data_IF_127773594056
#
_entry.id   IF_127773594056
#
_cell.length_a   1.000
_cell.length_b   1.000
_cell.length_c   1.000
_cell.angle_alpha   90.00
_cell.angle_beta   90.00
_cell.angle_gamma   90.00
#
_symmetry.space_group_name_H-M   'P 1'
#
loop_
_entity.id
_entity.type
_entity.pdbx_description
1 polymer ?
#
# COMPACT_ATOMS: atom_id res chain seq x y z
N UNK A 1 13.48 20.45 -16.14
CA UNK A 1 13.42 21.30 -14.64
C UNK A 1 12.09 20.82 -13.71
N UNK A 2 12.41 20.48 -12.48
CA UNK A 2 10.77 19.89 -11.70
C UNK A 2 10.03 21.03 -11.96
N UNK A 3 8.52 20.84 -11.82
CA UNK A 3 7.25 21.59 -12.03
C UNK A 3 6.61 21.00 -10.47
N UNK A 4 6.32 22.15 -9.93
CA UNK A 4 5.46 21.74 -8.58
C UNK A 4 4.11 22.36 -9.07
N UNK A 5 3.04 21.12 -8.33
CA UNK A 5 1.56 20.85 -8.77
C UNK A 5 0.85 21.66 -7.42
N UNK A 6 1.28 22.22 -6.45
CA UNK A 6 0.91 22.62 -5.27
C UNK A 6 0.24 23.95 -5.40
N UNK A 7 -1.15 23.79 -4.69
CA UNK A 7 -1.58 24.45 -4.58
C UNK A 7 -2.14 25.28 -3.07
N UNK A 8 -2.44 26.50 -2.73
CA UNK A 8 -2.88 27.13 -1.60
C UNK A 8 -4.00 26.21 -0.88
N UNK A 9 -4.50 25.60 -1.35
CA UNK A 9 -5.45 24.16 -0.77
C UNK A 9 -4.66 23.50 0.18
N UNK A 10 -3.36 23.35 -0.25
CA UNK A 10 -2.68 22.28 -0.42
C UNK A 10 -1.78 22.37 1.47
N UNK A 11 -2.49 22.01 1.77
CA UNK A 11 -1.86 21.56 3.88
C UNK A 11 -1.22 20.71 4.26
N UNK A 12 -0.09 20.81 4.62
CA UNK A 12 1.40 19.96 5.29
C UNK A 12 2.52 20.12 4.99
N UNK A 13 3.35 19.37 5.45
CA UNK A 13 4.45 19.39 5.69
C UNK A 13 5.41 18.68 4.22
N UNK A 14 4.67 17.65 4.34
CA UNK A 14 5.05 16.85 3.33
C UNK A 14 4.72 16.82 1.43
N UNK A 15 5.46 16.74 0.89
CA UNK A 15 4.95 16.69 -0.51
C UNK A 15 3.40 16.03 -0.94
N UNK A 16 3.35 14.52 0.18
CA UNK A 16 1.94 13.43 -0.24
C UNK A 16 0.59 14.52 0.09
N UNK A 17 0.82 15.72 0.74
CA UNK A 17 -0.37 17.02 0.87
C UNK A 17 -0.74 16.99 -0.50
N UNK A 18 -0.38 16.77 -1.90
CA UNK A 18 -1.25 17.44 -2.81
C UNK A 18 -2.26 16.20 -3.35
N UNK A 19 -2.20 15.19 -2.69
CA UNK A 19 -3.26 14.17 -3.35
C UNK A 19 -4.51 13.90 -2.12
N UNK A 20 -4.21 14.71 -0.88
CA UNK A 20 -5.02 14.45 0.15
C UNK A 20 -6.60 14.87 -0.14
N UNK A 21 -7.06 15.49 -1.36
CA UNK A 21 -8.19 15.92 -1.93
C UNK A 21 -8.58 14.77 -2.95
N UNK A 22 -7.95 13.91 -3.53
CA UNK A 22 -7.83 12.65 -3.88
C UNK A 22 -8.41 11.64 -3.37
N UNK A 23 -7.87 11.25 -1.80
CA UNK A 23 -7.74 10.53 -1.12
C UNK A 23 -9.66 10.61 -0.63
N UNK A 24 -10.10 11.43 -0.09
CA UNK A 24 -11.20 11.72 0.43
C UNK A 24 -12.52 11.22 -0.78
N UNK A 25 -12.20 12.16 -2.50
CA UNK A 25 -12.63 11.71 -3.29
C UNK A 25 -13.29 10.75 -3.73
N UNK A 26 -11.49 9.98 -4.02
CA UNK A 26 -11.97 8.40 -4.18
C UNK A 26 -12.69 7.66 -3.30
N UNK A 27 -12.29 7.71 -1.99
CA UNK A 27 -13.08 6.91 -0.83
C UNK A 27 -14.80 6.91 -1.11
N UNK A 28 -14.92 7.98 -0.82
CA UNK A 28 -16.59 8.37 -1.09
C UNK A 28 -17.24 8.12 -2.75
N UNK A 29 -16.53 7.55 -3.47
CA UNK A 29 -16.57 7.08 -4.81
C UNK A 29 -16.19 5.80 -4.97
N UNK A 30 -16.07 4.81 -4.13
CA UNK A 30 -15.52 3.87 -4.41
C UNK A 30 -16.49 2.87 -5.37
N UNK A 31 -18.18 2.78 -5.20
CA UNK A 31 -18.81 2.25 -6.52
C UNK A 31 -19.75 3.10 -6.24
N UNK A 32 -21.02 3.17 -7.37
CA UNK A 32 -22.49 3.16 -7.54
C UNK A 32 -22.84 3.68 -6.33
N UNK A 33 -22.80 2.62 -5.01
CA UNK A 33 -23.84 3.00 -3.95
C UNK A 33 -23.28 3.39 -2.61
N UNK A 34 -21.78 3.64 -3.14
CA UNK A 34 -20.99 3.28 -1.78
C UNK A 34 -21.48 4.61 -0.80
N UNK A 35 -21.53 6.26 -1.33
CA UNK A 35 -22.08 7.24 -0.74
C UNK A 35 -23.39 7.28 -0.40
N UNK A 36 -24.24 6.52 -0.64
CA UNK A 36 -25.38 6.12 0.04
C UNK A 36 -25.12 5.83 1.48
N UNK A 37 -24.32 4.06 1.01
CA UNK A 37 -23.71 3.34 2.04
C UNK A 37 -22.92 4.52 3.23
N UNK A 38 -22.27 5.30 2.79
CA UNK A 38 -21.68 6.26 3.89
C UNK A 38 -22.60 7.06 5.01
N UNK A 39 -23.39 7.50 3.75
CA UNK A 39 -24.51 8.39 4.53
C UNK A 39 -25.44 8.28 5.16
N UNK A 40 -25.80 6.57 5.21
CA UNK A 40 -26.51 6.05 6.04
C UNK A 40 -25.75 6.01 7.21
N UNK A 41 -24.58 5.38 7.60
CA UNK A 41 -23.17 5.60 8.55
C UNK A 41 -23.42 6.86 9.49
N UNK A 42 -23.38 8.02 8.52
CA UNK A 42 -23.78 9.29 9.26
C UNK A 42 -24.77 9.18 9.84
N UNK A 43 -25.26 8.91 9.08
CA UNK A 43 -26.93 9.26 9.51
C UNK A 43 -27.26 8.08 11.02
N UNK A 44 -27.03 7.02 11.16
CA UNK A 44 -27.08 6.23 11.70
C UNK A 44 -25.57 6.77 13.69
N UNK A 45 -24.91 7.41 12.84
CA UNK A 45 -24.68 8.30 14.34
C UNK A 45 -23.16 6.77 14.73
N UNK A 46 -22.50 6.08 13.03
CA UNK A 46 -21.55 5.20 13.16
C UNK A 46 -20.49 6.09 12.77
N UNK A 47 -20.24 6.52 11.85
CA UNK A 47 -19.30 7.36 11.22
C UNK A 47 -19.76 8.96 11.41
N UNK A 48 -18.34 9.47 11.59
CA UNK A 48 -18.62 10.73 11.25
C UNK A 48 -18.12 11.82 10.26
N UNK A 49 -18.67 12.55 10.32
CA UNK A 49 -18.11 13.05 8.53
C UNK A 49 -17.15 13.51 8.44
N UNK A 50 -15.94 13.03 6.96
CA UNK A 50 -15.15 13.52 6.73
C UNK A 50 -14.11 13.22 6.75
N UNK A 51 -12.67 12.71 7.13
CA UNK A 51 -11.22 12.56 7.14
C UNK A 51 -10.72 13.33 7.69
N UNK A 52 -10.09 13.02 8.95
CA UNK A 52 -8.99 14.13 10.13
C UNK A 52 -7.68 13.63 9.39
N UNK A 53 -6.84 14.67 9.17
CA UNK A 53 -6.14 14.77 8.88
C UNK A 53 -4.51 15.51 9.67
N UNK A 54 -4.14 14.29 10.11
CA UNK A 54 -3.15 15.02 11.16
C UNK A 54 -1.57 15.51 10.75
N UNK A 55 -0.81 16.89 10.34
CA UNK A 55 -0.05 17.28 10.21
C UNK A 55 1.17 17.03 11.59
N UNK A 56 1.67 16.27 11.40
CA UNK A 56 2.91 16.06 12.64
C UNK A 56 3.97 15.55 12.17
N UNK A 57 5.24 16.14 12.34
CA UNK A 57 6.50 15.87 11.95
C UNK A 57 7.16 14.96 12.94
N UNK A 58 6.72 13.89 12.48
CA UNK A 58 6.90 12.83 13.90
C UNK A 58 6.61 11.27 12.75
N UNK A 59 7.70 10.08 13.55
CA UNK A 59 8.11 9.23 13.21
C UNK A 59 6.48 8.65 13.56
N UNK A 60 6.65 7.04 12.22
CA UNK A 60 5.82 6.29 12.41
C UNK A 60 5.69 5.34 13.69
N UNK A 61 4.43 5.74 14.60
CA UNK A 61 4.76 4.88 15.79
C UNK A 61 3.67 4.08 15.71
N UNK A 62 2.65 3.45 16.53
CA UNK A 62 1.52 2.66 16.97
C UNK A 62 0.34 3.50 16.66
N UNK A 63 0.02 4.67 17.08
CA UNK A 63 -1.11 5.59 17.36
C UNK A 63 -0.71 6.46 15.75
N UNK A 64 0.59 6.30 15.14
CA UNK A 64 0.26 7.15 13.55
C UNK A 64 -0.05 5.97 12.56
N UNK A 65 -0.43 4.87 13.04
CA UNK A 65 -1.14 4.29 11.46
C UNK A 65 -2.69 4.98 11.37
N UNK A 66 -3.73 4.79 10.19
CA UNK A 66 -5.15 5.13 10.11
C UNK A 66 -5.68 3.86 11.53
N UNK A 67 -6.42 4.94 11.56
CA UNK A 67 -7.28 4.31 12.93
C UNK A 67 -9.12 5.29 13.39
N UNK A 68 -9.89 4.59 13.13
CA UNK A 68 -11.16 5.40 13.88
C UNK A 68 -11.42 5.33 15.40
N UNK A 69 -11.56 6.91 15.67
CA UNK A 69 -11.96 6.93 16.89
C UNK A 69 -12.84 6.55 17.54
N UNK A 70 -13.21 6.97 18.77
CA UNK A 70 -14.80 6.74 19.71
C UNK A 70 -16.03 6.98 19.11
N UNK A 71 -15.69 8.46 18.38
CA UNK A 71 -16.80 9.22 17.74
C UNK A 71 -17.11 8.67 16.33
N UNK A 72 -16.43 7.64 15.49
CA UNK A 72 -16.52 7.40 14.64
C UNK A 72 -15.68 7.94 13.22
N UNK A 73 -14.97 8.68 14.07
CA UNK A 73 -13.65 9.44 12.81
C UNK A 73 -12.91 8.84 12.81
N UNK A 74 -12.47 8.81 11.28
CA UNK A 74 -11.25 8.13 10.23
C UNK A 74 -10.24 9.37 10.53
N UNK A 75 -9.41 8.41 11.40
CA UNK A 75 -7.90 9.58 11.48
C UNK A 75 -6.78 8.91 10.29
N UNK A 76 -6.05 9.89 10.06
CA UNK A 76 -4.90 9.45 8.79
C UNK A 76 -3.60 10.87 9.20
N UNK A 77 -2.14 10.12 9.63
CA UNK A 77 -1.11 10.77 9.58
C UNK A 77 -0.32 11.38 8.11
N UNK A 78 0.06 12.45 8.24
CA UNK A 78 0.99 12.52 6.56
C UNK A 78 2.28 11.77 6.66
N UNK A 79 2.62 11.28 7.78
CA UNK A 79 3.72 10.71 7.47
C UNK A 79 3.73 9.36 7.19
N UNK A 80 2.56 8.70 7.74
CA UNK A 80 2.21 7.35 7.56
C UNK A 80 2.08 7.46 5.66
N UNK A 81 1.27 8.65 5.07
CA UNK A 81 0.71 8.51 4.02
C UNK A 81 1.89 8.67 2.74
N UNK A 82 2.99 9.42 3.43
CA UNK A 82 4.17 9.90 2.47
C UNK A 82 4.97 8.20 2.50
N UNK A 83 4.75 7.16 3.75
CA UNK A 83 5.65 6.38 3.83
C UNK A 83 4.21 5.47 2.73
N UNK A 84 3.19 5.28 2.90
CA UNK A 84 2.43 4.30 1.76
C UNK A 84 2.78 5.10 0.66
N UNK A 85 2.82 6.07 0.31
CA UNK A 85 3.34 6.14 -1.69
C UNK A 85 4.70 6.15 -2.02
N UNK A 86 5.92 5.88 -0.84
CA UNK A 86 6.83 5.45 -1.22
C UNK A 86 7.47 3.90 -1.06
N UNK A 87 6.40 3.14 -0.66
CA UNK A 87 6.49 1.54 -0.94
C UNK A 87 5.31 1.66 -2.49
N UNK A 88 4.87 2.43 -2.58
CA UNK A 88 4.03 1.72 -4.14
C UNK A 88 4.94 2.15 -5.08
N UNK A 89 5.61 3.32 -5.15
CA UNK A 89 6.91 3.92 -6.03
C UNK A 89 8.27 2.93 -6.50
N UNK A 90 8.38 2.20 -4.91
CA UNK A 90 9.16 1.29 -4.50
C UNK A 90 9.49 0.19 -5.32
N UNK A 91 8.01 -0.59 -4.89
CA UNK A 91 7.79 -1.40 -5.67
C UNK A 91 7.29 -2.10 -6.75
N UNK A 92 6.57 -0.80 -7.64
CA UNK A 92 6.56 -0.03 -8.92
C UNK A 92 7.63 -0.31 -9.60
N UNK A 93 8.64 0.43 -9.18
CA UNK A 93 9.95 0.44 -9.79
C UNK A 93 10.72 -0.41 -9.86
N UNK A 94 10.83 -1.17 -8.59
CA UNK A 94 11.96 -2.25 -8.75
C UNK A 94 11.30 -3.41 -8.96
N UNK A 95 10.31 -3.64 -9.11
CA UNK A 95 9.86 -4.37 -10.27
C UNK A 95 10.09 -4.24 -11.60
N UNK A 96 9.12 -3.32 -11.94
CA UNK A 96 9.40 -3.37 -13.46
C UNK A 96 11.14 -3.15 -13.69
N UNK A 97 11.83 -2.23 -13.43
CA UNK A 97 13.47 -2.35 -14.23
C UNK A 97 13.63 -3.33 -13.16
N UNK A 98 13.90 -3.86 -12.04
CA UNK A 98 15.04 -4.57 -11.60
C UNK A 98 14.55 -6.17 -11.51
N UNK A 99 12.85 -6.48 -11.62
CA UNK A 99 13.06 -7.67 -12.10
C UNK A 99 12.00 -8.20 -13.86
N UNK A 100 11.04 -7.37 -13.84
CA UNK A 100 10.25 -7.63 -15.18
C UNK A 100 11.50 -7.45 -16.55
N UNK A 101 11.92 -6.32 -16.85
CA UNK A 101 12.47 -5.78 -17.75
C UNK A 101 13.77 -6.60 -18.40
N UNK A 102 14.43 -7.52 -17.03
CA UNK A 102 15.79 -8.46 -17.12
C UNK A 102 14.98 -9.82 -17.61
N UNK A 103 13.92 -9.96 -16.72
CA UNK A 103 13.29 -11.46 -16.77
C UNK A 103 13.06 -11.55 -18.38
N UNK A 104 12.05 -10.61 -19.20
CA UNK A 104 11.83 -10.43 -20.44
C UNK A 104 12.85 -10.33 -21.90
N UNK A 105 14.12 -9.35 -21.37
CA UNK A 105 15.09 -9.87 -21.93
C UNK A 105 16.00 -11.14 -21.83
N UNK A 106 15.97 -11.64 -20.73
CA UNK A 106 16.52 -13.18 -20.82
C UNK A 106 15.40 -14.24 -21.34
N UNK A 107 14.27 -13.99 -21.87
CA UNK A 107 13.35 -14.78 -22.25
C UNK A 107 13.26 -14.30 -24.21
N UNK A 108 14.32 -13.64 -24.35
CA UNK A 108 14.41 -13.19 -26.13
C UNK A 108 13.24 -12.17 -26.26
N UNK A 109 12.57 -11.57 -25.50
CA UNK A 109 11.60 -10.30 -26.05
C UNK A 109 12.18 -9.55 -26.64
N UNK A 110 11.47 -9.12 -28.07
CA UNK A 110 12.33 -7.63 -28.90
C UNK A 110 11.76 -6.48 -28.22
N UNK A 111 12.32 -5.25 -28.20
CA UNK A 111 12.15 -3.95 -27.87
C UNK A 111 11.83 -4.03 -26.33
N UNK A 112 12.78 -4.27 -25.98
CA UNK A 112 12.40 -4.11 -24.17
C UNK A 112 13.96 -3.09 -24.17
N UNK A 113 13.42 -2.04 -23.53
CA UNK A 113 13.95 -0.93 -23.51
C UNK A 113 15.01 -1.06 -21.99
N UNK A 114 16.11 -0.43 -22.07
CA UNK A 114 17.58 -1.33 -21.65
C UNK A 114 16.74 -0.51 -19.70
N UNK A 115 17.31 -0.92 -19.09
CA UNK A 115 17.23 -0.90 -17.51
C UNK A 115 17.82 0.48 -17.01
N UNK A 116 16.82 1.17 -16.43
CA UNK A 116 17.49 2.54 -16.00
C UNK A 116 18.07 2.29 -14.62
N UNK A 117 19.03 2.02 -14.63
CA UNK A 117 19.74 1.85 -13.14
C UNK A 117 20.12 2.89 -12.32
N UNK A 118 20.21 4.22 -12.71
CA UNK A 118 19.80 5.56 -11.91
C UNK A 118 18.80 5.83 -11.10
N UNK A 119 17.40 5.43 -11.67
CA UNK A 119 15.78 5.51 -11.69
C UNK A 119 16.05 4.22 -10.30
N UNK A 120 16.71 2.95 -10.72
CA UNK A 120 16.86 1.90 -9.22
C UNK A 120 17.15 2.38 -8.28
N UNK A 121 18.84 2.67 -8.60
CA UNK A 121 19.45 3.15 -7.32
C UNK A 121 19.08 4.79 -6.46
N UNK A 122 18.20 5.38 -7.34
CA UNK A 122 17.36 6.87 -6.15
C UNK A 122 15.63 5.90 -5.61
N UNK A 123 15.43 5.21 -6.15
CA UNK A 123 14.08 4.48 -6.03
C UNK A 123 14.90 3.31 -4.33
N UNK A 124 15.92 3.12 -4.69
CA UNK A 124 16.35 2.07 -3.31
C UNK A 124 16.43 3.12 -2.32
N UNK A 125 17.52 4.19 -2.72
CA UNK A 125 17.90 5.28 -1.20
C UNK A 125 15.85 5.56 -0.85
N UNK A 126 14.87 6.02 -1.86
CA UNK A 126 13.69 6.76 -1.14
C UNK A 126 13.46 5.57 0.00
N UNK A 127 13.58 4.07 -0.78
CA UNK A 127 13.29 2.98 0.03
C UNK A 127 13.67 3.29 1.32
N UNK A 128 14.74 3.43 1.53
CA UNK A 128 15.49 3.16 2.80
C UNK A 128 15.01 4.74 3.27
N UNK A 129 14.74 6.28 2.79
CA UNK A 129 14.30 7.29 3.61
C UNK A 129 13.02 6.39 3.87
N UNK A 130 11.94 5.79 3.00
CA UNK A 130 10.78 5.37 3.82
C UNK A 130 10.29 4.52 5.15
N UNK A 131 11.96 4.00 4.95
CA UNK A 131 11.82 2.67 6.23
C UNK A 131 12.46 3.71 7.99
N UNK A 132 13.00 4.79 7.20
CA UNK A 132 13.84 5.78 8.23
C UNK A 132 12.81 6.27 9.17
N UNK A 133 11.51 6.48 8.47
CA UNK A 133 9.61 7.46 9.25
C UNK A 133 9.87 6.86 9.81
N UNK A 134 9.82 4.94 10.14
CA UNK A 134 9.40 4.23 10.46
C UNK A 134 9.82 4.53 12.17
N UNK A 135 11.29 5.02 12.42
CA UNK A 135 12.21 5.21 13.33
C UNK A 135 11.84 6.28 14.28
N UNK A 136 12.35 7.07 13.14
CA UNK A 136 12.64 8.53 12.90
C UNK A 136 12.15 9.30 12.22
N UNK A 137 11.28 10.63 12.14
CA UNK A 137 10.82 11.52 11.00
C UNK A 137 12.02 12.50 10.57
N UNK A 138 12.28 12.24 9.35
CA UNK A 138 13.16 13.33 8.16
C UNK A 138 12.26 14.23 7.65
N UNK A 139 12.57 15.28 7.46
CA UNK A 139 11.63 15.86 6.33
C UNK A 139 12.14 15.01 4.70
N UNK A 140 10.96 14.99 3.46
CA UNK A 140 11.12 14.42 2.61
C UNK A 140 11.52 15.64 1.44
N UNK A 141 13.41 15.13 1.22
CA UNK A 141 14.10 16.27 -0.11
C UNK A 141 13.22 16.29 -1.33
N UNK A 142 12.35 16.89 -1.58
CA UNK A 142 11.31 17.26 -3.03
C UNK A 142 12.32 17.61 -3.78
N UNK A 143 13.51 17.84 -4.45
CA UNK A 143 14.46 18.05 -5.14
C UNK A 143 14.95 16.77 -5.18
N UNK A 144 15.63 16.32 -4.68
CA UNK A 144 16.29 14.91 -4.89
C UNK A 144 15.46 13.25 -5.08
N UNK A 145 14.26 13.05 -3.93
CA UNK A 145 13.52 12.00 -4.13
C UNK A 145 12.78 12.15 -5.45
N UNK A 146 11.73 11.24 -5.68
CA UNK A 146 11.04 11.53 -6.42
C UNK A 146 9.22 11.51 -5.84
N UNK A 147 9.03 12.12 -6.00
CA UNK A 147 7.73 12.50 -4.96
C UNK A 147 6.34 13.08 -5.94
N UNK A 148 5.31 13.08 -5.39
CA UNK A 148 3.52 13.79 -6.13
C UNK A 148 3.71 14.85 -6.12
N UNK A 149 4.61 16.00 -6.07
CA UNK A 149 4.38 17.56 -6.34
C UNK A 149 5.29 18.14 -6.60
N UNK A 150 6.31 17.68 -6.81
CA UNK A 150 7.62 18.14 -7.60
C UNK A 150 8.51 17.39 -8.00
N UNK A 151 8.05 16.93 -9.84
CA UNK A 151 8.79 16.31 -10.83
C UNK A 151 8.71 16.87 -12.48
N UNK A 152 9.12 16.44 -12.86
CA UNK A 152 10.07 16.67 -14.21
C UNK A 152 9.23 16.27 -15.04
N UNK A 153 8.80 15.94 -16.55
CA UNK A 153 8.28 15.57 -17.66
C UNK A 153 8.83 14.05 -17.55
N UNK A 154 10.24 13.63 -17.96
CA UNK A 154 10.57 12.24 -17.60
C UNK A 154 10.03 11.53 -16.66
N UNK A 155 9.79 12.20 -15.21
CA UNK A 155 9.56 11.61 -14.12
C UNK A 155 8.31 11.53 -14.06
N UNK A 156 7.03 11.95 -14.86
CA UNK A 156 5.82 12.14 -15.10
C UNK A 156 5.26 10.90 -15.27
N UNK A 157 5.55 10.19 -15.98
CA UNK A 157 5.17 8.36 -15.91
C UNK A 157 4.93 8.18 -14.21
N UNK A 158 5.96 7.88 -14.29
CA UNK A 158 6.60 7.10 -13.12
C UNK A 158 5.56 8.07 -11.62
N UNK A 159 5.55 8.84 -11.80
CA UNK A 159 5.01 9.86 -10.55
C UNK A 159 2.94 9.68 -10.71
N UNK A 160 2.72 9.81 -11.68
CA UNK A 160 1.54 9.51 -12.00
C UNK A 160 1.22 8.10 -12.07
N UNK A 161 1.76 7.08 -12.60
CA UNK A 161 1.41 5.72 -12.19
C UNK A 161 1.70 5.16 -10.40
N UNK A 162 2.24 5.96 -9.80
CA UNK A 162 2.26 5.72 -8.48
C UNK A 162 1.80 6.62 -7.43
N UNK A 163 0.84 7.53 -7.87
CA UNK A 163 -0.03 8.01 -7.73
C UNK A 163 -1.43 7.03 -7.65
N UNK A 164 -2.06 7.25 -8.83
CA UNK A 164 -2.99 5.91 -9.25
C UNK A 164 -2.43 4.68 -8.47
N UNK A 165 -1.24 4.01 -8.35
CA UNK A 165 -1.31 2.81 -7.31
C UNK A 165 -1.52 3.10 -6.09
N UNK A 166 -1.28 4.16 -5.00
CA UNK A 166 -1.19 4.83 -3.90
C UNK A 166 -2.81 4.75 -3.70
N UNK A 167 -3.21 5.79 -4.67
CA UNK A 167 -4.81 5.95 -4.20
C UNK A 167 -5.45 4.85 -3.75
N UNK A 168 -5.19 3.72 -4.47
CA UNK A 168 -5.99 2.85 -4.54
C UNK A 168 -5.34 1.36 -3.34
N UNK A 169 -4.06 1.90 -2.84
CA UNK A 169 -3.63 1.08 -1.71
C UNK A 169 -4.28 1.98 -0.17
N UNK A 170 -4.51 3.54 -0.63
CA UNK A 170 -4.77 3.96 0.67
C UNK A 170 -6.35 3.85 0.75
N UNK A 171 -7.12 3.51 -0.58
CA UNK A 171 -8.61 3.88 -0.44
C UNK A 171 -9.10 2.26 0.44
N UNK A 172 -7.96 0.99 0.22
CA UNK A 172 -7.98 0.04 0.88
C UNK A 172 -8.37 -0.02 2.58
N UNK A 173 -6.96 0.52 2.54
CA UNK A 173 -6.73 1.25 4.13
C UNK A 173 -7.99 1.78 4.68
N UNK A 174 -8.46 2.56 4.25
CA UNK A 174 -9.45 3.24 4.49
C UNK A 174 -10.57 2.72 4.60
N UNK A 175 -10.89 1.60 3.61
CA UNK A 175 -12.18 0.56 3.63
C UNK A 175 -11.93 -0.48 4.81
N UNK A 176 -10.93 -0.89 5.04
CA UNK A 176 -10.41 -1.16 6.43
C UNK A 176 -10.82 -0.65 7.73
N UNK A 177 -10.88 0.16 7.21
CA UNK A 177 -11.12 0.86 9.03
C UNK A 177 -12.61 1.84 8.92
N UNK A 178 -13.44 1.79 7.50
CA UNK A 178 -14.61 1.61 7.63
C UNK A 178 -15.60 0.36 7.69
N UNK A 179 -15.34 -0.90 7.21
CA UNK A 179 -15.36 -2.11 7.58
C UNK A 179 -15.44 -2.80 9.10
N UNK A 180 -14.42 -2.02 9.97
CA UNK A 180 -14.69 -2.09 11.52
C UNK A 180 -15.74 -1.61 12.03
N UNK A 181 -15.99 -0.06 11.42
CA UNK A 181 -17.59 0.14 11.59
C UNK A 181 -18.85 -0.52 11.32
N UNK A 182 -19.14 -0.53 10.04
CA UNK A 182 -20.06 -1.37 8.71
C UNK A 182 -20.28 -2.54 10.28
N UNK A 183 -19.14 -3.22 10.27
CA UNK A 183 -19.31 -4.71 10.76
C UNK A 183 -19.61 -4.69 12.50
N UNK A 184 -19.82 -3.70 12.68
CA UNK A 184 -20.11 -3.41 14.48
C UNK A 184 -18.64 -4.22 15.16
N UNK A 185 -17.42 -4.11 14.68
CA UNK A 185 -16.36 -4.92 15.53
C UNK A 185 -16.15 -3.99 16.96
N UNK A 186 -16.06 -2.90 17.56
CA UNK A 186 -16.25 -2.09 18.62
C UNK A 186 -17.06 -2.50 19.48
N UNK A 187 -18.11 -2.79 19.47
CA UNK A 187 -18.89 -3.62 20.28
C UNK A 187 -19.46 -4.71 20.16
N UNK A 188 -18.83 -6.04 19.53
CA UNK A 188 -19.09 -7.18 19.45
C UNK A 188 -17.80 -7.63 20.23
N UNK A 189 -18.21 -8.20 21.68
CA UNK A 189 -16.83 -8.59 22.40
C UNK A 189 -17.10 -9.77 22.61
N UNK A 190 -17.80 -11.39 21.82
CA UNK A 190 -17.85 -12.27 21.47
C UNK A 190 -16.91 -12.86 20.43
N UNK A 191 -16.47 -11.48 19.86
CA UNK A 191 -15.23 -12.32 18.92
C UNK A 191 -13.81 -11.56 18.90
N UNK A 192 -12.52 -12.84 18.80
CA UNK A 192 -11.85 -12.83 18.67
C UNK A 192 -11.13 -11.44 18.08
N UNK A 193 -10.28 -10.85 18.57
CA UNK A 193 -9.50 -9.39 17.40
C UNK A 193 -9.28 -9.84 16.37
N UNK A 194 -8.64 -11.14 16.05
CA UNK A 194 -8.19 -11.68 14.83
C UNK A 194 -9.15 -11.84 13.74
N UNK A 195 -10.44 -12.84 14.01
CA UNK A 195 -11.53 -12.35 13.32
C UNK A 195 -11.98 -11.22 13.10
N UNK A 196 -11.73 -10.75 13.89
CA UNK A 196 -12.40 -9.04 13.19
C UNK A 196 -11.80 -8.14 12.22
N UNK A 197 -10.52 -8.62 12.04
CA UNK A 197 -9.70 -7.81 10.64
C UNK A 197 -9.62 -9.24 9.69
N UNK A 198 -9.97 -9.80 9.85
CA UNK A 198 -10.14 -11.18 8.97
C UNK A 198 -11.19 -10.76 8.30
N UNK A 199 -12.78 -10.45 8.73
CA UNK A 199 -13.87 -9.94 8.34
C UNK A 199 -13.85 -8.77 7.67
N UNK A 200 -12.64 -7.71 8.38
CA UNK A 200 -12.33 -6.24 7.99
C UNK A 200 -11.42 -6.05 6.70
N UNK A 201 -10.42 -6.85 6.47
CA UNK A 201 -9.67 -7.77 5.40
C UNK A 201 -10.92 -7.66 4.11
N UNK A 202 -11.48 -8.40 4.09
CA UNK A 202 -12.65 -9.53 3.47
C UNK A 202 -13.54 -8.30 2.52
N UNK A 203 -14.04 -7.61 3.46
CA UNK A 203 -14.87 -6.57 3.59
C UNK A 203 -14.28 -5.50 2.98
N UNK A 204 -13.38 -4.94 2.87
CA UNK A 204 -12.11 -3.84 2.40
C UNK A 204 -12.32 -4.20 0.82
N UNK A 205 -11.41 -5.70 0.70
CA UNK A 205 -11.30 -6.24 -0.88
C UNK A 205 -12.67 -6.23 -1.23
N UNK A 206 -13.47 -6.57 -0.53
CA UNK A 206 -14.91 -6.50 -1.64
C UNK A 206 -14.98 -5.25 -2.29
N UNK A 207 -15.31 -4.28 -1.11
CA UNK A 207 -15.43 -3.23 -1.80
C UNK A 207 -14.57 -2.84 -2.47
N UNK A 208 -13.48 -2.50 -2.69
CA UNK A 208 -12.26 -2.27 -4.04
C UNK A 208 -12.29 -3.21 -5.22
N UNK A 209 -12.56 -4.21 -5.15
CA UNK A 209 -12.59 -5.35 -6.26
C UNK A 209 -14.33 -5.15 -7.14
N UNK A 210 -15.12 -4.62 -6.74
CA UNK A 210 -16.70 -4.02 -6.92
C UNK A 210 -16.38 -2.47 -7.75
N UNK A 211 -15.01 -1.96 -7.63
CA UNK A 211 -15.18 -0.60 -8.58
C UNK A 211 -13.73 -0.90 -9.84
N UNK A 212 -14.25 -2.37 -9.85
CA UNK A 212 -12.85 -3.03 -10.81
C UNK A 212 -13.88 -2.38 -12.46
N UNK A 213 -12.89 -2.01 -13.21
CA UNK A 213 -13.82 -2.07 -14.62
C UNK A 213 -12.43 -2.63 -15.84
N UNK A 214 -12.60 -2.83 -16.42
CA UNK A 214 -11.58 -3.14 -17.88
C UNK A 214 -10.34 -2.46 -18.02
N UNK A 215 -10.52 -1.26 -17.61
CA UNK A 215 -9.53 0.14 -17.51
C UNK A 215 -8.58 0.03 -16.15
N UNK A 216 -9.40 -0.01 -15.33
CA UNK A 216 -8.55 -0.26 -13.72
C UNK A 216 -7.95 -1.12 -13.10
N UNK A 217 -8.86 -2.34 -13.56
CA UNK A 217 -8.77 -4.58 -13.18
C UNK A 217 -7.40 -4.11 -12.22
N UNK A 218 -6.48 -4.28 -13.50
CA UNK A 218 -5.03 -4.36 -12.40
C UNK A 218 -4.60 -3.38 -11.64
N UNK A 219 -4.55 -1.95 -11.89
CA UNK A 219 -4.96 -0.84 -10.91
C UNK A 219 -5.22 -1.17 -9.14
N UNK A 220 -6.33 -1.32 -9.34
CA UNK A 220 -6.92 -1.41 -8.19
C UNK A 220 -6.52 -2.99 -7.59
N UNK A 221 -6.19 -4.08 -8.34
CA UNK A 221 -5.12 -5.57 -7.90
C UNK A 221 -3.69 -5.47 -7.47
N UNK A 222 -3.11 -4.24 -7.84
CA UNK A 222 -1.77 -4.01 -7.29
C UNK A 222 -1.47 -2.88 -6.46
N UNK A 223 -2.79 -1.66 -6.37
CA UNK A 223 -3.18 -1.17 -5.05
C UNK A 223 -3.47 -1.98 -4.02
N UNK A 224 -4.15 -2.44 -4.10
CA UNK A 224 -4.87 -3.35 -2.58
C UNK A 224 -3.54 -4.56 -1.97
N UNK A 225 -2.69 -5.25 -3.11
CA UNK A 225 -1.54 -5.59 -2.77
C UNK A 225 -0.37 -4.69 -2.27
N UNK A 226 -0.31 -3.27 -2.59
CA UNK A 226 0.56 -2.66 -1.96
C UNK A 226 0.18 -1.99 -0.54
N UNK A 227 -1.02 -1.78 -0.90
CA UNK A 227 -1.47 -1.35 1.27
C UNK A 227 -1.18 -2.34 2.20
N UNK A 228 -1.61 -3.99 1.56
CA UNK A 228 -1.20 -4.86 2.32
C UNK A 228 0.27 -4.52 2.66
N UNK A 229 1.33 -4.85 1.80
CA UNK A 229 2.46 -4.65 1.74
C UNK A 229 3.02 -3.70 2.26
N UNK A 230 2.86 -2.60 2.85
CA UNK A 230 2.80 -1.20 3.01
C UNK A 230 2.37 -1.29 5.07
N UNK A 231 1.71 -2.24 5.10
CA UNK A 231 1.09 -2.31 6.37
C UNK A 231 2.50 -3.53 7.03
N UNK A 232 2.80 -4.59 6.22
CA UNK A 232 4.01 -5.50 6.14
C UNK A 232 5.09 -5.07 6.92
N UNK A 233 5.36 -3.80 5.99
CA UNK A 233 6.97 -3.33 6.69
C UNK A 233 6.65 -2.35 7.67
N UNK A 234 6.02 -2.08 8.69
CA UNK A 234 5.99 -1.34 9.49
C UNK A 234 6.15 -2.56 11.00
N UNK A 235 6.11 -3.64 10.60
CA UNK A 235 6.74 -4.48 11.93
C UNK A 235 7.64 -5.78 11.54
N UNK A 236 8.13 -5.66 12.62
CA UNK A 236 9.34 -7.11 12.24
C UNK A 236 8.72 -8.77 12.35
N UNK A 237 8.15 -8.65 13.32
CA UNK A 237 7.10 -9.71 14.00
C UNK A 237 6.01 -9.89 12.93
N UNK A 238 6.07 -11.33 12.11
CA UNK A 238 5.12 -11.94 11.06
C UNK A 238 3.70 -12.26 12.77
N UNK A 239 4.11 -12.70 13.73
CA UNK A 239 3.60 -13.26 14.88
C UNK A 239 2.66 -11.75 14.87
N UNK A 240 1.26 -12.16 15.13
CA UNK A 240 0.46 -11.36 15.26
C UNK A 240 0.42 -10.85 16.82
N UNK A 241 0.80 -9.77 17.77
CA UNK A 241 0.14 -9.83 18.97
C UNK A 241 -1.28 -10.20 18.34
N UNK A 242 -1.74 -10.28 20.08
CA UNK A 242 -3.32 -10.88 19.80
C UNK A 242 -4.04 -10.31 19.40
N UNK A 243 -3.85 -9.01 19.05
CA UNK A 243 -5.25 -8.44 17.71
C UNK A 243 -5.12 -8.24 16.08
N UNK A 244 -4.20 -9.22 15.77
CA UNK A 244 -3.94 -9.09 14.05
C UNK A 244 -3.40 -9.90 13.65
N UNK A 245 -4.23 -10.45 12.65
CA UNK A 245 -3.52 -12.36 11.91
C UNK A 245 -1.85 -11.57 11.18
N UNK A 246 -1.10 -12.54 11.29
CA UNK A 246 0.05 -12.24 10.33
C UNK A 246 -0.17 -11.51 8.91
N UNK A 247 0.95 -10.87 8.28
CA UNK A 247 0.62 -9.94 7.10
C UNK A 247 0.53 -10.61 6.15
N UNK A 248 1.41 -11.66 5.90
CA UNK A 248 1.26 -12.64 5.05
C UNK A 248 0.71 -13.40 4.57
N UNK A 249 0.00 -13.80 5.90
CA UNK A 249 -1.77 -14.58 5.87
C UNK A 249 -2.33 -14.14 5.24
N UNK A 250 -2.16 -12.40 5.72
CA UNK A 250 -3.79 -11.46 5.31
C UNK A 250 -3.21 -11.38 3.21
N UNK A 251 -1.61 -11.28 2.78
CA UNK A 251 -1.58 -11.30 1.58
C UNK A 251 -1.68 -12.41 0.36
N UNK A 252 -1.75 -13.60 1.46
CA UNK A 252 -2.55 -14.84 0.92
C UNK A 252 -3.74 -15.06 0.86
N UNK A 253 -4.23 -14.43 1.61
CA UNK A 253 -5.57 -14.52 1.73
C UNK A 253 -6.48 -13.78 0.28
N UNK A 254 -5.57 -12.57 0.26
CA UNK A 254 -6.23 -12.06 -0.83
C UNK A 254 -5.58 -12.39 -1.84
N UNK A 255 -4.51 -12.51 -2.41
CA UNK A 255 -4.15 -13.64 -3.60
C UNK A 255 -4.92 -14.70 -3.76
N UNK A 256 -5.28 -15.36 -3.14
CA UNK A 256 -6.48 -16.62 -2.80
C UNK A 256 -7.72 -15.99 -3.66
N UNK A 257 -8.52 -14.99 -3.30
CA UNK A 257 -9.53 -14.13 -3.27
C UNK A 257 -9.37 -13.58 -4.69
N UNK A 258 -8.20 -13.50 -5.41
CA UNK A 258 -7.96 -12.51 -6.75
C UNK A 258 -7.91 -14.15 -7.25
N UNK A 259 -7.48 -15.31 -7.21
CA UNK A 259 -7.59 -16.23 -7.93
C UNK A 259 -6.59 -16.00 -9.20
N UNK A 260 -5.39 -14.98 -9.19
CA UNK A 260 -4.55 -15.18 -10.10
C UNK A 260 -3.63 -16.21 -10.71
N UNK A 261 -4.17 -16.16 -12.11
CA UNK A 261 -2.97 -17.54 -12.60
C UNK A 261 -1.69 -16.92 -12.40
N UNK A 262 -1.00 -18.27 -12.40
CA UNK A 262 0.75 -18.05 -11.76
C UNK A 262 1.85 -17.32 -12.54
N UNK A 263 1.27 -16.80 -14.39
CA UNK A 263 1.76 -15.96 -15.09
C UNK A 263 1.92 -14.73 -14.65
N UNK A 264 0.60 -14.19 -13.66
CA UNK A 264 0.12 -12.84 -13.51
C UNK A 264 1.09 -11.98 -12.65
N UNK A 265 1.80 -10.86 -12.99
CA UNK A 265 2.88 -10.31 -12.48
C UNK A 265 3.06 -9.66 -10.91
N UNK A 266 1.21 -10.00 -10.62
CA UNK A 266 1.50 -9.79 -9.16
C UNK A 266 1.65 -10.56 -8.22
N UNK A 267 2.67 -12.03 -8.54
CA UNK A 267 3.18 -12.60 -8.02
C UNK A 267 4.32 -11.92 -7.85
N UNK A 268 5.19 -11.70 -8.85
CA UNK A 268 6.34 -11.52 -8.65
C UNK A 268 6.60 -9.96 -7.92
N UNK A 269 5.70 -8.90 -7.97
CA UNK A 269 5.53 -8.43 -7.29
C UNK A 269 5.14 -8.47 -5.51
N UNK A 270 4.59 -9.34 -5.15
CA UNK A 270 4.05 -10.23 -3.94
C UNK A 270 5.19 -10.54 -3.55
N UNK A 271 6.30 -11.29 -4.17
CA UNK A 271 7.63 -11.96 -3.65
C UNK A 271 8.98 -10.78 -3.55
N UNK A 272 8.70 -9.84 -4.24
CA UNK A 272 9.89 -8.93 -4.30
C UNK A 272 9.50 -8.04 -2.74
N UNK A 273 7.93 -7.86 -2.62
CA UNK A 273 7.88 -7.19 -1.48
C UNK A 273 8.29 -8.44 0.10
N UNK A 274 8.00 -9.78 0.06
CA UNK A 274 8.78 -10.94 1.13
C UNK A 274 9.97 -10.50 1.41
N UNK A 275 10.50 -10.33 0.08
CA UNK A 275 12.23 -10.05 -0.19
C UNK A 275 12.92 -8.94 0.40
N UNK A 276 12.24 -7.83 0.02
CA UNK A 276 12.60 -6.49 0.83
C UNK A 276 12.35 -6.89 2.23
N UNK A 277 11.29 -7.22 2.74
CA UNK A 277 10.68 -7.52 3.77
C UNK A 277 11.43 -8.16 4.73
N UNK A 278 12.01 -9.31 4.20
CA UNK A 278 13.53 -10.04 4.96
C UNK A 278 14.54 -9.20 5.06
N UNK A 279 14.38 -8.50 3.87
CA UNK A 279 16.28 -7.75 4.03
C UNK A 279 15.81 -6.68 5.10
N UNK A 280 14.75 -5.94 4.60
CA UNK A 280 14.72 -4.81 6.22
C UNK A 280 14.85 -5.21 7.65
N UNK A 281 14.49 -6.52 8.28
CA UNK A 281 14.39 -6.97 8.77
C UNK A 281 15.74 -8.45 9.56
N UNK A 282 16.53 -8.35 8.26
CA UNK A 282 17.49 -9.10 8.40
C UNK A 282 17.01 -10.78 8.81
N UNK A 283 15.69 -11.37 8.50
CA UNK A 283 14.91 -12.38 8.53
C UNK A 283 15.65 -13.63 7.66
N UNK A 284 17.01 -13.22 7.21
CA UNK A 284 17.45 -14.60 6.18
C UNK A 284 17.07 -15.34 5.96
N UNK A 285 16.37 -15.05 4.89
CA UNK A 285 15.57 -16.07 3.93
C UNK A 285 16.62 -16.75 2.58
N UNK A 286 16.52 -18.15 2.64
CA UNK A 286 16.82 -18.81 1.40
C UNK A 286 16.45 -18.46 -0.02
N UNK A 287 17.06 -18.03 -0.87
CA UNK A 287 16.61 -17.51 -2.37
C UNK A 287 17.08 -18.42 -3.18
N UNK A 288 16.58 -18.97 -4.41
CA UNK A 288 17.04 -19.53 -5.37
C UNK A 288 17.83 -18.50 -5.97
N UNK A 289 18.58 -19.24 -7.09
CA UNK A 289 19.44 -18.73 -8.05
C UNK A 289 18.21 -18.28 -9.57
N UNK A 290 17.21 -18.80 -9.36
CA UNK A 290 16.55 -18.66 -10.50
C UNK A 290 15.19 -19.32 -10.49
N UNK A 291 13.93 -18.31 -10.82
CA UNK A 291 12.93 -18.34 -10.25
C UNK A 291 12.07 -18.74 -11.39
N UNK A 292 11.24 -20.12 -11.94
CA UNK A 292 10.58 -19.87 -13.16
C UNK A 292 9.42 -19.73 -13.08
N UNK A 293 8.47 -19.42 -11.59
CA UNK A 293 7.45 -19.35 -11.32
C UNK A 293 6.99 -18.39 -9.92
N UNK A 294 6.58 -17.63 -10.37
CA UNK A 294 6.43 -16.83 -9.16
C UNK A 294 5.45 -16.81 -7.87
N UNK A 295 4.70 -17.36 -8.50
CA UNK A 295 3.30 -17.96 -7.13
C UNK A 295 4.24 -19.39 -6.53
N UNK A 296 4.51 -20.08 -7.21
CA UNK A 296 5.55 -21.32 -6.67
C UNK A 296 6.14 -20.87 -5.13
N UNK A 297 6.81 -19.44 -6.37
CA UNK A 297 8.37 -19.11 -5.07
C UNK A 297 7.91 -18.19 -3.96
N UNK A 298 6.31 -17.30 -4.21
CA UNK A 298 5.60 -16.55 -3.13
C UNK A 298 5.56 -17.65 -2.26
N UNK A 299 4.57 -18.65 -2.21
CA UNK A 299 4.45 -19.72 -1.54
C UNK A 299 5.70 -20.51 -0.71
N UNK A 300 6.62 -20.65 -1.56
CA UNK A 300 8.10 -21.08 -0.80
C UNK A 300 8.75 -20.21 -0.01
N UNK A 301 8.53 -18.57 -0.22
CA UNK A 301 8.85 -17.33 0.70
C UNK A 301 8.26 -17.53 2.39
N UNK A 302 6.78 -17.98 1.61
CA UNK A 302 5.76 -17.88 3.11
C UNK A 302 5.78 -18.93 3.85
N UNK A 303 6.55 -20.39 3.35
CA UNK A 303 6.62 -21.37 4.69
C UNK A 303 8.06 -21.30 5.19
N UNK A 304 8.83 -20.69 4.37
CA UNK A 304 10.17 -20.46 5.71
C UNK A 304 9.72 -19.20 6.66
N UNK A 305 8.33 -18.73 6.30
CA UNK A 305 8.00 -17.79 7.27
C UNK A 305 7.47 -18.47 8.43
N UNK A 306 6.60 -19.50 8.62
CA UNK A 306 6.16 -20.34 9.54
C UNK A 306 7.08 -21.60 10.20
N UNK A 307 8.12 -21.32 9.37
CA UNK A 307 9.48 -22.51 9.71
C UNK A 307 10.36 -21.56 10.89
N UNK A 308 10.04 -20.31 11.66
CA UNK A 308 10.89 -19.57 12.25
C UNK A 308 10.12 -19.54 13.55
#
# INVERSE_FOLDING_TARGET
MKKSIKLPSHTGEQPIRVLKHNISSRFENLHGDFAKEIQEMINSGKLFPGIYYHVSPRAITQNQKPYVDETGKVNIHETFMSFVWINCFSLFIMYEEGVAKPMQKKQGQANIEEVNVALLNITEELFQYGKSLVVSYSPWDKKYFPNPEEFSEEEEFHVLRTNSLYMYAMTFILAHEYAHLELDHFNKKNQTSIDKEIEADKRAIELLLNCRDDENKKSVEYGLLMGFVSLLFLKDNVYGQETHPDTDERIKTYLSILDAPPEEPIWGVATLAIKLWDNQFQLGFSYPTFVDDFKQFFYQMCSQIKSR
#
